data_IF_617042029187
#
_entry.id   IF_617042029187
#
_cell.length_a   1.000
_cell.length_b   1.000
_cell.length_c   1.000
_cell.angle_alpha   90.00
_cell.angle_beta   90.00
_cell.angle_gamma   90.00
#
_symmetry.space_group_name_H-M   'P 1'
#
loop_
_entity.id
_entity.type
_entity.pdbx_description
1 polymer ?
#
# COMPACT_ATOMS: atom_id res chain seq x y z
N UNK A 1 3.02 5.19 -9.41
CA UNK A 1 4.11 6.32 -8.28
C UNK A 1 4.85 4.98 -7.85
N UNK A 2 6.44 5.38 -8.09
CA UNK A 2 7.07 4.29 -7.43
C UNK A 2 7.11 4.74 -5.72
N UNK A 3 7.56 5.53 -5.68
CA UNK A 3 7.38 5.74 -3.88
C UNK A 3 6.19 5.95 -3.43
N UNK A 4 5.62 5.31 -3.07
CA UNK A 4 4.52 5.48 -2.23
C UNK A 4 4.37 5.64 -0.56
N UNK A 5 5.30 5.88 -0.54
CA UNK A 5 5.68 5.52 1.21
C UNK A 5 5.01 5.01 2.21
N UNK A 6 4.74 3.55 1.78
CA UNK A 6 3.44 2.88 2.84
C UNK A 6 4.08 2.93 4.51
N UNK A 7 3.19 3.23 5.20
CA UNK A 7 3.22 3.69 6.82
C UNK A 7 3.77 2.15 7.41
N UNK A 8 2.98 1.18 6.89
CA UNK A 8 3.79 0.12 7.09
C UNK A 8 4.14 -1.34 6.52
N UNK A 9 5.42 -1.79 6.89
CA UNK A 9 5.89 -2.55 5.63
C UNK A 9 6.20 -4.11 6.55
N UNK A 10 6.26 -4.74 6.14
CA UNK A 10 6.64 -6.32 6.01
C UNK A 10 8.50 -6.20 5.79
N UNK A 11 9.10 -6.66 6.24
CA UNK A 11 10.83 -6.49 5.92
C UNK A 11 10.66 -7.30 5.06
N UNK A 12 11.93 -7.71 3.93
CA UNK A 12 12.08 -8.35 2.91
C UNK A 12 13.13 -9.45 3.24
N UNK A 13 13.14 -10.07 4.30
CA UNK A 13 14.06 -10.67 5.19
C UNK A 13 14.28 -12.39 4.63
N UNK A 14 13.28 -12.40 3.47
CA UNK A 14 13.54 -13.88 2.78
C UNK A 14 13.97 -15.23 3.44
N UNK A 15 13.97 -14.93 4.57
CA UNK A 15 13.73 -16.30 5.86
C UNK A 15 13.01 -17.78 4.94
N UNK A 16 11.91 -17.74 4.36
CA UNK A 16 11.27 -18.64 3.72
C UNK A 16 11.58 -18.97 2.46
N UNK A 17 12.60 -18.26 1.41
CA UNK A 17 13.47 -18.44 0.21
C UNK A 17 14.73 -18.01 0.46
N UNK A 18 15.37 -18.36 1.09
CA UNK A 18 17.14 -17.91 1.37
C UNK A 18 17.70 -17.78 0.12
N UNK A 19 18.24 -16.91 -0.25
CA UNK A 19 19.39 -16.60 -1.73
C UNK A 19 20.68 -17.20 -1.10
N UNK A 20 21.34 -17.70 -2.13
CA UNK A 20 22.27 -18.78 -1.28
C UNK A 20 23.87 -18.05 -0.84
N UNK A 21 24.09 -16.60 -1.21
CA UNK A 21 24.87 -15.89 -0.42
C UNK A 21 24.15 -15.46 1.39
N UNK A 22 23.09 -15.55 1.35
CA UNK A 22 22.21 -15.63 2.84
C UNK A 22 22.24 -17.07 3.36
N UNK A 23 22.30 -18.11 2.53
CA UNK A 23 22.25 -19.04 3.30
C UNK A 23 23.90 -19.65 3.94
N UNK A 24 24.80 -19.53 2.91
CA UNK A 24 25.65 -19.29 3.19
C UNK A 24 26.32 -18.44 4.47
N UNK A 25 25.77 -17.36 4.79
CA UNK A 25 26.25 -16.74 5.62
C UNK A 25 25.24 -16.67 7.03
N UNK A 26 24.31 -17.58 7.04
CA UNK A 26 23.44 -18.30 8.17
C UNK A 26 24.58 -19.68 8.55
N UNK A 27 24.88 -20.34 7.39
CA UNK A 27 25.43 -21.81 7.92
C UNK A 27 26.78 -21.36 8.54
N UNK A 28 27.33 -20.01 8.42
CA UNK A 28 29.01 -19.52 9.02
C UNK A 28 28.79 -19.36 10.93
N UNK A 29 27.72 -19.36 11.26
CA UNK A 29 27.57 -19.16 12.66
C UNK A 29 27.46 -20.33 12.64
N UNK A 30 28.43 -21.00 14.45
CA UNK A 30 27.87 -21.92 15.21
C UNK A 30 27.11 -21.50 16.49
N UNK A 31 26.13 -21.65 16.74
CA UNK A 31 24.67 -20.76 17.98
C UNK A 31 25.65 -22.08 19.06
N UNK A 32 25.98 -23.35 18.59
CA UNK A 32 26.24 -24.08 20.02
C UNK A 32 27.78 -24.07 21.24
N UNK A 33 28.78 -23.46 19.73
CA UNK A 33 29.65 -23.43 20.06
C UNK A 33 30.49 -22.59 20.46
N UNK A 34 29.85 -21.21 20.56
CA UNK A 34 30.09 -19.48 20.27
C UNK A 34 30.32 -19.49 22.32
N UNK A 35 30.99 -17.87 22.20
CA UNK A 35 30.83 -17.89 23.80
C UNK A 35 30.11 -17.20 24.21
N UNK A 36 29.57 -17.05 25.36
CA UNK A 36 28.72 -16.30 25.77
C UNK A 36 28.22 -14.71 25.25
N UNK A 37 29.66 -14.16 25.35
CA UNK A 37 29.14 -12.33 24.38
C UNK A 37 29.02 -12.56 22.96
N UNK A 38 29.19 -13.16 22.03
CA UNK A 38 29.09 -13.44 21.11
C UNK A 38 27.89 -14.46 20.39
N UNK A 39 27.21 -15.35 21.38
CA UNK A 39 25.91 -15.72 21.35
C UNK A 39 25.15 -14.43 21.59
N UNK A 40 25.17 -13.97 22.67
CA UNK A 40 24.13 -12.81 23.02
C UNK A 40 23.77 -11.50 22.15
N UNK A 41 25.39 -11.21 21.51
CA UNK A 41 25.06 -10.37 20.42
C UNK A 41 24.85 -11.13 18.71
N UNK A 42 24.24 -11.71 18.83
CA UNK A 42 24.22 -12.40 17.47
C UNK A 42 22.57 -11.91 16.83
N UNK A 43 22.59 -11.77 15.26
CA UNK A 43 21.50 -10.42 15.55
C UNK A 43 20.43 -12.09 15.09
N UNK A 44 19.06 -11.00 15.50
CA UNK A 44 17.50 -11.62 16.09
C UNK A 44 17.66 -12.74 14.51
N UNK A 45 17.77 -12.01 13.31
CA UNK A 45 17.50 -12.79 12.03
C UNK A 45 18.26 -14.19 11.72
N UNK A 46 19.66 -13.63 12.18
CA UNK A 46 20.39 -15.19 12.32
C UNK A 46 19.69 -16.65 12.88
N UNK A 47 19.19 -16.11 14.39
CA UNK A 47 18.67 -17.03 15.59
C UNK A 47 17.76 -17.57 14.65
N UNK A 48 16.37 -16.85 14.18
CA UNK A 48 15.03 -17.56 13.60
C UNK A 48 15.81 -18.23 12.77
N UNK A 49 16.54 -18.23 11.52
CA UNK A 49 17.49 -18.66 10.59
C UNK A 49 17.79 -19.95 10.91
N UNK A 50 18.40 -19.70 12.08
CA UNK A 50 19.38 -21.08 12.80
C UNK A 50 18.29 -22.22 13.07
N UNK A 51 17.11 -21.70 13.89
CA UNK A 51 15.87 -22.50 14.78
C UNK A 51 15.19 -23.00 13.44
N UNK A 52 14.78 -22.12 12.78
CA UNK A 52 13.92 -22.71 10.96
C UNK A 52 14.89 -24.15 10.32
N UNK A 53 15.94 -23.93 10.66
CA UNK A 53 17.34 -25.40 9.76
C UNK A 53 16.68 -26.61 10.89
N UNK A 54 16.81 -26.03 12.54
CA UNK A 54 16.55 -27.38 12.86
C UNK A 54 14.76 -27.31 13.29
N UNK A 55 14.12 -26.70 13.43
CA UNK A 55 12.63 -26.83 12.83
C UNK A 55 12.20 -27.85 11.60
N UNK A 56 13.21 -27.53 10.52
CA UNK A 56 12.81 -27.93 9.31
C UNK A 56 13.42 -29.57 9.63
N UNK A 57 14.69 -29.59 10.43
CA UNK A 57 14.91 -31.38 10.58
C UNK A 57 14.28 -32.13 11.20
N UNK A 58 13.72 -31.47 12.25
CA UNK A 58 13.00 -32.42 13.71
C UNK A 58 11.86 -32.43 13.97
N UNK A 59 10.48 -31.65 12.70
CA UNK A 59 9.34 -31.47 13.10
C UNK A 59 8.91 -31.28 11.72
N UNK A 60 9.23 -30.46 10.94
CA UNK A 60 8.59 -30.29 9.70
C UNK A 60 8.69 -29.42 8.51
N UNK A 61 8.90 -30.25 7.73
CA UNK A 61 9.40 -29.75 5.96
C UNK A 61 8.52 -28.23 5.61
N UNK A 62 7.48 -27.87 6.40
CA UNK A 62 6.95 -26.70 6.50
C UNK A 62 7.40 -25.34 7.21
N UNK A 63 7.19 -24.37 6.79
CA UNK A 63 7.61 -23.18 7.36
C UNK A 63 5.81 -23.16 8.83
N UNK A 64 6.40 -22.91 10.12
CA UNK A 64 5.15 -22.28 10.93
C UNK A 64 4.02 -21.51 10.60
N UNK A 65 2.71 -22.39 10.47
CA UNK A 65 1.75 -21.25 9.72
C UNK A 65 0.69 -20.97 10.82
N UNK A 66 0.54 -22.23 11.60
CA UNK A 66 -0.67 -21.91 12.72
C UNK A 66 -0.34 -21.19 13.87
N UNK A 67 -1.28 -20.76 14.43
CA UNK A 67 -0.67 -19.75 15.99
C UNK A 67 0.13 -20.88 16.36
N UNK A 68 -0.39 -22.29 16.69
CA UNK A 68 -0.13 -23.63 17.71
C UNK A 68 1.47 -23.65 17.06
N UNK A 69 1.45 -23.71 16.00
CA UNK A 69 3.02 -23.54 15.56
C UNK A 69 4.45 -22.60 15.47
N UNK A 70 3.47 -21.49 15.37
CA UNK A 70 4.69 -20.37 15.73
C UNK A 70 5.20 -20.26 17.24
N UNK A 71 3.74 -20.42 17.87
CA UNK A 71 4.00 -20.68 19.56
C UNK A 71 4.86 -21.95 19.71
N UNK A 72 5.26 -23.06 19.22
CA UNK A 72 5.77 -24.53 19.55
C UNK A 72 7.39 -23.61 19.16
N UNK A 73 7.25 -23.24 17.92
CA UNK A 73 8.76 -22.85 17.53
C UNK A 73 9.42 -21.26 18.02
N UNK A 74 8.30 -20.50 18.59
CA UNK A 74 9.40 -19.55 19.89
C UNK A 74 9.97 -20.28 20.77
N UNK A 75 8.84 -21.15 21.69
CA UNK A 75 9.23 -22.14 22.19
C UNK A 75 10.96 -23.03 22.62
N UNK A 76 10.97 -23.29 20.64
CA UNK A 76 12.61 -24.10 20.60
C UNK A 76 13.31 -23.04 20.56
N UNK A 77 13.07 -21.84 19.99
CA UNK A 77 14.08 -20.88 20.35
C UNK A 77 14.47 -20.31 21.86
N UNK A 78 13.27 -20.08 22.38
CA UNK A 78 13.62 -20.12 23.80
C UNK A 78 14.52 -21.14 24.83
N UNK A 79 14.11 -22.56 24.65
CA UNK A 79 15.15 -23.61 24.65
C UNK A 79 16.65 -23.11 24.39
N UNK A 80 16.99 -22.35 23.42
CA UNK A 80 18.20 -21.79 22.76
C UNK A 80 19.03 -21.21 23.64
N UNK A 81 17.93 -20.74 24.66
CA UNK A 81 18.75 -19.57 25.41
C UNK A 81 19.94 -20.02 27.05
N UNK A 82 20.83 -19.64 26.77
CA UNK A 82 22.31 -19.71 27.46
C UNK A 82 21.19 -19.93 29.22
N UNK A 83 21.98 -21.18 29.91
CA UNK A 83 21.89 -21.02 31.38
C UNK A 83 23.04 -21.16 32.48
N UNK A 84 22.74 -20.49 32.97
CA UNK A 84 23.88 -20.02 33.91
C UNK A 84 23.99 -21.29 35.06
N UNK A 85 25.75 -21.24 35.90
CA UNK A 85 25.08 -22.26 36.77
C UNK A 85 24.58 -22.25 38.11
N UNK A 86 23.45 -22.27 38.06
CA UNK A 86 22.11 -22.24 38.97
C UNK A 86 20.78 -22.94 37.87
N UNK A 87 21.36 -22.95 36.44
CA UNK A 87 20.17 -23.57 35.56
C UNK A 87 19.32 -22.30 34.94
N UNK A 88 19.49 -21.48 35.51
CA UNK A 88 18.53 -20.10 35.19
C UNK A 88 18.96 -19.86 33.41
N UNK A 89 17.72 -19.57 32.56
CA UNK A 89 18.30 -18.67 31.95
C UNK A 89 18.87 -17.50 31.61
N UNK A 90 20.14 -17.58 31.13
CA UNK A 90 20.09 -15.71 31.04
C UNK A 90 19.66 -15.15 30.36
N UNK A 91 19.91 -13.72 30.55
CA UNK A 91 19.16 -12.66 30.17
C UNK A 91 19.88 -12.26 28.87
N UNK A 92 18.79 -13.38 28.04
CA UNK A 92 19.72 -12.77 26.29
C UNK A 92 18.59 -11.98 25.55
N UNK A 93 18.66 -10.71 25.34
CA UNK A 93 17.68 -9.87 24.43
C UNK A 93 17.53 -10.08 22.82
N UNK A 94 18.54 -10.18 22.75
CA UNK A 94 18.54 -10.83 20.92
C UNK A 94 17.33 -12.24 21.01
N UNK A 95 17.48 -13.14 21.77
CA UNK A 95 17.08 -13.97 21.64
C UNK A 95 15.47 -13.93 22.18
N UNK A 96 15.05 -12.49 22.99
CA UNK A 96 14.08 -12.50 23.34
C UNK A 96 13.26 -11.44 22.06
N UNK A 97 14.37 -10.78 21.36
CA UNK A 97 13.79 -10.13 20.22
C UNK A 97 13.52 -11.02 18.70
N UNK A 98 13.98 -12.03 18.60
CA UNK A 98 13.88 -13.27 18.03
C UNK A 98 12.61 -13.56 17.95
N UNK A 99 12.09 -14.11 19.18
CA UNK A 99 10.58 -15.10 19.48
C UNK A 99 9.39 -13.32 19.69
N UNK A 100 9.77 -12.57 19.58
CA UNK A 100 9.09 -11.36 19.21
C UNK A 100 8.32 -10.64 17.78
N UNK A 101 10.00 -11.05 16.72
CA UNK A 101 9.85 -11.40 15.46
C UNK A 101 9.26 -12.39 14.80
N UNK A 102 9.10 -13.28 15.50
CA UNK A 102 8.78 -14.68 14.89
C UNK A 102 7.06 -14.45 13.76
N UNK A 103 6.45 -13.48 14.40
CA UNK A 103 5.21 -13.53 13.79
C UNK A 103 5.09 -12.73 11.77
N UNK A 104 5.80 -11.70 11.95
CA UNK A 104 6.81 -10.92 11.29
C UNK A 104 7.49 -11.38 10.26
N UNK A 105 8.84 -12.09 10.99
CA UNK A 105 9.81 -12.84 10.03
C UNK A 105 9.36 -14.16 9.58
N UNK A 106 8.39 -14.69 9.75
CA UNK A 106 8.05 -16.13 8.68
C UNK A 106 7.24 -15.73 7.81
N UNK A 107 6.73 -14.51 7.76
CA UNK A 107 6.04 -14.34 6.06
C UNK A 107 6.65 -14.84 4.88
N UNK A 108 5.48 -15.61 3.99
CA UNK A 108 6.01 -15.54 2.89
C UNK A 108 6.27 -14.54 1.77
N UNK A 109 7.86 -14.62 1.33
CA UNK A 109 8.00 -13.92 0.37
C UNK A 109 7.28 -14.25 -0.83
N UNK A 110 6.15 -13.55 -1.12
CA UNK A 110 4.89 -13.31 -2.28
C UNK A 110 5.21 -11.97 -3.15
N UNK A 111 4.67 -11.79 -4.01
CA UNK A 111 4.26 -10.72 -5.23
C UNK A 111 2.85 -10.66 -4.37
N UNK A 112 3.00 -9.16 -3.77
CA UNK A 112 1.84 -8.77 -3.92
C UNK A 112 0.35 -8.31 -4.87
N UNK A 113 -0.54 -8.90 -4.73
CA UNK A 113 -1.66 -8.39 -5.54
C UNK A 113 -1.81 -7.75 -6.53
N UNK A 114 -1.21 -6.12 -5.69
CA UNK A 114 -1.32 -5.12 -6.68
C UNK A 114 -0.26 -5.06 -7.58
N UNK A 115 0.70 -5.45 -7.31
CA UNK A 115 2.13 -5.89 -8.33
C UNK A 115 1.51 -6.85 -9.57
N UNK A 116 0.77 -7.86 -9.35
CA UNK A 116 0.11 -8.83 -10.43
C UNK A 116 -0.35 -8.17 -11.52
N UNK A 117 -1.64 -7.18 -10.25
CA UNK A 117 -2.50 -6.63 -11.66
C UNK A 117 -1.76 -5.61 -11.93
N UNK A 118 -0.11 -5.05 -11.95
CA UNK A 118 0.27 -4.16 -12.57
C UNK A 118 1.37 -5.03 -13.42
N UNK A 119 1.48 -6.32 -13.34
CA UNK A 119 2.11 -6.80 -14.20
C UNK A 119 1.18 -7.33 -15.29
N UNK A 120 0.17 -7.96 -15.29
CA UNK A 120 -0.84 -8.56 -16.13
C UNK A 120 -1.89 -6.95 -16.69
N UNK A 121 -1.51 -5.88 -16.75
CA UNK A 121 -2.06 -4.86 -17.00
C UNK A 121 -1.41 -4.63 -18.89
N UNK A 122 -2.48 -4.11 -19.60
CA UNK A 122 -2.12 -3.95 -21.08
C UNK A 122 -0.48 -2.60 -21.27
N UNK A 123 -0.36 -2.06 -20.12
CA UNK A 123 0.31 -1.15 -20.41
C UNK A 123 1.62 -1.98 -20.19
N UNK A 124 1.60 -3.29 -19.12
CA UNK A 124 2.91 -3.62 -19.20
C UNK A 124 3.07 -4.85 -20.45
N UNK A 125 1.86 -5.20 -20.61
CA UNK A 125 2.22 -6.10 -21.83
C UNK A 125 2.32 -6.38 -22.71
N UNK A 126 1.99 -4.91 -23.42
CA UNK A 126 1.77 -4.46 -24.64
C UNK A 126 2.73 -3.36 -24.85
N UNK A 127 4.03 -2.77 -24.61
CA UNK A 127 4.85 -2.22 -24.74
C UNK A 127 4.97 -1.51 -26.65
N UNK A 128 5.00 -0.54 -26.17
CA UNK A 128 5.24 0.50 -27.64
C UNK A 128 6.64 1.78 -27.43
N UNK A 129 6.78 2.08 -28.64
CA UNK A 129 7.68 3.41 -28.40
C UNK A 129 7.14 4.33 -27.44
N UNK A 130 6.01 4.75 -27.51
CA UNK A 130 5.08 5.45 -26.73
C UNK A 130 4.91 5.73 -25.40
N UNK A 131 5.35 4.02 -24.63
CA UNK A 131 5.23 3.81 -23.28
C UNK A 131 6.03 4.70 -22.16
N UNK A 132 5.59 5.15 -21.26
CA UNK A 132 6.40 5.87 -19.70
C UNK A 132 7.47 4.68 -19.61
N UNK A 133 8.59 5.35 -19.04
CA UNK A 133 9.54 4.62 -18.51
C UNK A 133 9.24 3.53 -17.34
N UNK A 134 7.67 3.78 -16.57
CA UNK A 134 7.19 3.15 -15.63
C UNK A 134 6.67 2.01 -16.16
N UNK A 135 6.21 1.46 -17.11
CA UNK A 135 5.52 0.86 -17.58
C UNK A 135 6.72 -0.14 -18.09
N UNK A 136 7.37 0.58 -18.69
CA UNK A 136 9.20 -0.27 -18.98
C UNK A 136 9.97 -0.74 -18.15
N UNK A 137 10.08 -0.19 -17.00
CA UNK A 137 10.79 -0.36 -16.23
C UNK A 137 9.91 -2.00 -15.02
N UNK A 138 8.20 -2.11 -14.70
CA UNK A 138 7.36 -2.44 -14.45
C UNK A 138 7.57 -3.96 -15.57
N UNK A 139 7.78 -4.07 -16.43
CA UNK A 139 7.77 -5.11 -17.19
C UNK A 139 9.16 -5.50 -16.93
N UNK A 140 9.99 -4.99 -16.99
CA UNK A 140 11.83 -5.29 -16.68
C UNK A 140 11.99 -5.76 -15.22
N UNK A 141 11.08 -5.32 -14.37
CA UNK A 141 10.71 -6.26 -12.92
C UNK A 141 9.90 -7.79 -13.42
N UNK A 142 9.05 -7.46 -14.19
CA UNK A 142 8.22 -8.53 -14.48
C UNK A 142 9.26 -9.70 -15.23
N UNK A 143 9.83 -9.40 -16.36
CA UNK A 143 11.10 -10.32 -16.67
C UNK A 143 11.65 -11.06 -15.60
N UNK A 144 12.44 -10.55 -14.36
CA UNK A 144 13.24 -10.49 -13.74
C UNK A 144 12.42 -11.76 -12.88
N UNK A 145 11.66 -11.36 -12.11
CA UNK A 145 10.72 -12.65 -11.59
C UNK A 145 10.40 -13.76 -12.24
N UNK A 146 10.40 -13.66 -13.57
CA UNK A 146 10.32 -15.15 -14.73
C UNK A 146 11.68 -15.52 -14.78
N UNK A 147 13.00 -14.72 -14.75
CA UNK A 147 14.25 -15.64 -14.53
C UNK A 147 15.04 -15.36 -13.38
N UNK A 148 15.64 -14.51 -12.88
CA UNK A 148 16.60 -14.39 -11.97
C UNK A 148 16.16 -14.42 -10.32
N UNK A 149 14.83 -13.66 -10.49
CA UNK A 149 13.71 -13.74 -9.43
C UNK A 149 12.91 -14.99 -9.01
N UNK A 150 13.42 -15.99 -9.65
CA UNK A 150 12.70 -16.86 -9.73
C UNK A 150 11.13 -17.15 -8.79
N UNK A 151 10.28 -16.28 -9.44
CA UNK A 151 8.61 -15.93 -8.97
C UNK A 151 8.89 -14.76 -7.93
N UNK A 152 10.05 -14.33 -7.45
CA UNK A 152 10.39 -13.10 -6.25
C UNK A 152 10.71 -11.87 -6.96
N UNK A 153 10.23 -10.87 -6.32
CA UNK A 153 10.51 -9.66 -6.83
C UNK A 153 12.52 -9.29 -6.20
N UNK A 154 12.69 -8.05 -6.87
CA UNK A 154 14.21 -8.01 -6.23
C UNK A 154 14.77 -7.59 -4.75
N UNK A 155 15.28 -7.95 -4.26
CA UNK A 155 15.65 -8.05 -2.85
C UNK A 155 16.08 -6.35 -2.58
N UNK A 156 15.08 -5.91 -1.43
CA UNK A 156 14.70 -4.55 -1.48
C UNK A 156 16.34 -4.02 -0.40
N UNK A 157 17.01 -5.16 0.29
CA UNK A 157 18.55 -4.85 0.58
C UNK A 157 18.60 -3.78 2.36
N UNK A 158 17.84 -3.57 2.22
CA UNK A 158 17.60 -3.28 3.93
C UNK A 158 17.12 -4.05 4.74
N UNK A 159 17.83 -4.32 6.11
CA UNK A 159 17.19 -5.56 7.32
C UNK A 159 16.61 -3.91 8.76
N UNK A 160 16.10 -4.27 9.51
CA UNK A 160 16.19 -3.45 10.67
C UNK A 160 16.89 -3.42 11.35
N UNK A 161 16.80 -2.55 12.07
CA UNK A 161 17.88 -2.61 13.43
C UNK A 161 17.74 -3.46 13.86
N UNK A 162 18.70 -4.10 15.38
CA UNK A 162 18.56 -5.28 16.09
C UNK A 162 19.62 -5.20 16.75
N UNK A 163 19.18 -5.91 18.35
CA UNK A 163 20.42 -5.91 19.27
C UNK A 163 21.77 -6.95 18.67
N UNK A 164 22.80 -6.47 17.99
CA UNK A 164 23.93 -7.27 17.62
C UNK A 164 25.03 -6.43 18.15
N UNK A 165 26.23 -7.59 17.77
CA UNK A 165 27.66 -6.84 17.75
C UNK A 165 27.57 -6.14 15.97
N UNK A 166 28.30 -4.82 16.43
CA UNK A 166 28.41 -4.06 15.28
C UNK A 166 28.79 -4.89 13.54
N UNK A 167 30.13 -5.59 14.17
CA UNK A 167 30.95 -6.03 12.85
C UNK A 167 29.19 -7.41 12.23
N UNK A 168 28.83 -8.26 13.56
CA UNK A 168 27.80 -9.03 12.91
C UNK A 168 26.67 -8.37 12.27
N UNK A 169 26.38 -7.05 12.50
CA UNK A 169 25.09 -6.06 12.10
C UNK A 169 25.74 -6.25 10.85
N UNK A 170 26.80 -4.89 10.43
CA UNK A 170 27.33 -4.72 8.79
C UNK A 170 27.23 -6.04 7.86
N UNK A 171 28.03 -7.32 8.56
CA UNK A 171 28.28 -8.05 7.74
C UNK A 171 26.70 -8.67 6.63
N UNK A 172 25.55 -9.00 8.20
CA UNK A 172 24.29 -9.30 7.70
C UNK A 172 23.98 -8.40 6.57
N UNK A 173 24.23 -7.04 6.98
CA UNK A 173 23.26 -5.86 6.22
C UNK A 173 23.75 -5.91 4.65
N UNK A 174 25.27 -6.06 4.59
CA UNK A 174 25.77 -6.36 3.15
C UNK A 174 25.81 -7.24 2.65
N UNK A 175 25.08 -8.39 3.06
CA UNK A 175 24.58 -9.40 2.32
C UNK A 175 23.64 -9.59 1.79
N UNK A 176 22.65 -8.84 2.41
CA UNK A 176 21.19 -8.13 1.65
C UNK A 176 21.69 -7.08 0.86
N UNK A 177 22.77 -6.06 0.90
CA UNK A 177 22.81 -5.05 -0.07
C UNK A 177 23.33 -5.47 -1.37
N UNK A 178 24.46 -6.64 -1.73
CA UNK A 178 24.89 -6.66 -2.08
C UNK A 178 23.86 -7.60 -2.79
N UNK A 179 23.19 -8.22 -2.32
CA UNK A 179 22.34 -9.21 -3.54
C UNK A 179 21.26 -8.04 -4.03
N UNK A 180 20.77 -7.06 -2.96
CA UNK A 180 19.98 -5.94 -4.17
C UNK A 180 20.61 -5.13 -4.86
N UNK A 181 22.03 -5.01 -5.06
CA UNK A 181 22.63 -4.30 -5.79
C UNK A 181 22.93 -5.35 -7.61
N UNK A 182 23.03 -6.97 -7.22
CA UNK A 182 22.90 -7.97 -8.15
C UNK A 182 21.80 -7.85 -8.66
N UNK A 183 20.71 -7.62 -8.13
CA UNK A 183 18.95 -7.95 -8.74
C UNK A 183 18.81 -6.54 -9.74
N UNK A 184 19.48 -5.70 -8.80
CA UNK A 184 19.23 -4.45 -9.69
C UNK A 184 20.13 -4.81 -10.78
N UNK A 185 20.88 -4.69 -11.23
CA UNK A 185 22.00 -5.00 -12.26
C UNK A 185 21.05 -6.23 -12.93
N UNK A 186 20.40 -7.32 -13.08
CA UNK A 186 19.61 -7.82 -13.61
C UNK A 186 18.18 -7.14 -14.29
N UNK A 187 17.54 -6.19 -13.67
CA UNK A 187 16.44 -5.67 -13.94
C UNK A 187 17.10 -4.78 -14.86
N UNK A 188 17.96 -4.00 -14.57
CA UNK A 188 18.84 -3.12 -15.33
C UNK A 188 19.00 -4.16 -17.03
N UNK A 189 19.09 -4.68 -16.73
CA UNK A 189 19.69 -5.88 -18.40
C UNK A 189 18.41 -5.90 -18.87
N UNK A 190 17.22 -6.17 -18.70
CA UNK A 190 16.03 -6.70 -18.86
C UNK A 190 15.52 -5.11 -19.28
N UNK A 191 15.59 -4.04 -18.87
CA UNK A 191 15.04 -2.57 -18.84
C UNK A 191 16.21 -2.14 -20.32
N UNK A 192 17.26 -2.48 -20.60
CA UNK A 192 18.00 -1.95 -21.46
C UNK A 192 17.66 -2.53 -22.64
N UNK A 193 17.90 -4.25 -22.65
CA UNK A 193 16.89 -5.05 -23.75
C UNK A 193 15.38 -4.75 -24.44
N UNK A 194 14.65 -3.93 -23.43
CA UNK A 194 13.12 -3.69 -23.61
C UNK A 194 13.33 -2.49 -24.41
N UNK A 195 14.38 -1.35 -23.86
CA UNK A 195 14.52 0.10 -24.50
C UNK A 195 14.81 -0.47 -26.11
N UNK A 196 15.96 -0.81 -26.39
CA UNK A 196 16.35 -1.37 -27.45
C UNK A 196 15.53 -2.16 -28.39
N UNK A 197 14.13 -2.97 -27.97
CA UNK A 197 13.29 -3.15 -28.84
C UNK A 197 12.41 -2.17 -28.88
N UNK A 198 12.43 -1.52 -28.37
CA UNK A 198 11.51 -0.52 -28.50
C UNK A 198 12.14 1.35 -29.16
N UNK A 199 13.33 1.13 -29.90
CA UNK A 199 14.09 1.59 -30.51
C UNK A 199 14.27 3.27 -29.96
N UNK A 200 14.03 2.89 -28.30
CA UNK A 200 15.10 3.61 -27.21
C UNK A 200 15.92 3.92 -26.99
N UNK A 201 16.63 5.03 -26.92
CA UNK A 201 18.27 5.01 -25.90
C UNK A 201 18.59 4.16 -24.70
N UNK A 202 19.43 3.15 -24.43
CA UNK A 202 19.06 2.16 -22.93
C UNK A 202 19.67 3.23 -22.13
N UNK A 203 20.50 4.35 -22.26
CA UNK A 203 20.59 5.69 -20.96
C UNK A 203 19.22 6.33 -20.69
N UNK A 204 18.01 6.52 -21.57
CA UNK A 204 16.86 7.24 -21.31
C UNK A 204 16.35 7.17 -19.90
N UNK A 205 17.12 5.70 -19.25
CA UNK A 205 16.39 5.09 -18.05
C UNK A 205 17.65 5.38 -16.66
N UNK A 206 17.70 6.44 -15.96
CA UNK A 206 18.63 6.39 -15.12
C UNK A 206 19.31 5.36 -14.05
N UNK A 207 19.85 5.49 -13.72
CA UNK A 207 20.26 4.17 -12.37
C UNK A 207 19.98 4.37 -11.42
N UNK A 208 19.12 5.94 -11.08
CA UNK A 208 19.04 5.96 -10.08
C UNK A 208 16.99 6.32 -9.90
N UNK A 209 16.55 5.94 -10.75
CA UNK A 209 15.11 5.36 -10.89
C UNK A 209 15.45 4.27 -11.28
N UNK A 210 15.96 3.40 -11.69
CA UNK A 210 16.35 2.17 -11.84
C UNK A 210 16.37 1.25 -10.15
N UNK A 211 17.07 2.05 -9.54
CA UNK A 211 17.71 1.63 -8.06
C UNK A 211 16.15 2.05 -7.24
N UNK A 212 16.03 2.88 -7.44
CA UNK A 212 14.14 3.93 -6.60
C UNK A 212 13.68 2.50 -7.09
N UNK A 213 13.14 2.15 -8.11
CA UNK A 213 11.88 1.32 -8.87
C UNK A 213 11.85 -0.38 -7.75
N UNK A 214 13.58 -0.28 -8.36
CA UNK A 214 14.04 -1.60 -7.26
C UNK A 214 13.63 -2.09 -5.95
N UNK A 215 14.19 -1.15 -5.21
CA UNK A 215 14.08 -0.54 -3.91
C UNK A 215 12.45 -0.77 -3.44
N UNK A 216 11.36 0.09 -4.95
CA UNK A 216 9.62 0.10 -4.08
C UNK A 216 9.04 -1.15 -4.85
N UNK A 217 9.63 -2.23 -5.59
CA UNK A 217 9.28 -3.04 -6.55
C UNK A 217 8.11 -3.66 -6.02
N UNK A 218 7.80 -3.90 -3.99
CA UNK A 218 6.65 -4.40 -3.77
C UNK A 218 5.83 -3.27 -3.16
N UNK A 219 6.26 -1.95 -3.95
CA UNK A 219 4.99 -1.30 -3.12
C UNK A 219 4.81 0.40 -4.60
N UNK A 220 4.94 -0.40 -5.93
CA UNK A 220 4.09 -0.03 -6.80
C UNK A 220 2.71 0.78 -6.82
N UNK A 221 2.76 1.55 -7.05
CA UNK A 221 1.14 2.12 -7.41
C UNK A 221 0.51 2.48 -8.69
N UNK A 222 -0.23 2.06 -9.51
CA UNK A 222 -1.20 2.90 -10.45
C UNK A 222 -2.08 2.94 -9.90
N UNK A 223 -2.80 4.61 -10.00
CA UNK A 223 -3.69 5.08 -9.87
C UNK A 223 -4.84 5.38 -11.22
N UNK A 224 -6.04 5.36 -11.70
CA UNK A 224 -6.48 5.59 -13.09
C UNK A 224 -7.65 6.39 -12.18
N UNK A 225 -8.17 8.00 -12.38
CA UNK A 225 -9.38 8.19 -12.22
C UNK A 225 -10.63 8.38 -13.23
N UNK A 226 -11.55 7.91 -13.10
CA UNK A 226 -12.42 8.04 -14.29
C UNK A 226 -12.85 9.50 -14.64
N UNK A 227 -13.28 9.75 -15.75
CA UNK A 227 -13.51 11.13 -16.76
C UNK A 227 -14.91 11.86 -16.11
N UNK A 228 -14.53 13.05 -15.52
CA UNK A 228 -15.81 13.67 -15.17
C UNK A 228 -17.10 13.39 -16.13
N UNK A 229 -16.84 13.33 -17.77
CA UNK A 229 -18.25 12.83 -18.54
C UNK A 229 -18.53 11.14 -18.45
N UNK A 230 -17.59 10.24 -17.54
CA UNK A 230 -18.26 8.96 -17.22
C UNK A 230 -19.04 9.13 -15.96
N UNK A 231 -18.64 10.18 -14.93
CA UNK A 231 -19.40 10.24 -13.35
C UNK A 231 -20.78 10.73 -13.82
N UNK A 232 -21.05 11.87 -15.50
CA UNK A 232 -22.08 12.45 -15.42
C UNK A 232 -22.79 11.80 -16.53
N UNK A 233 -22.72 10.60 -17.15
CA UNK A 233 -22.37 9.85 -18.59
C UNK A 233 -24.12 9.00 -17.46
N UNK A 234 -25.20 8.81 -17.82
CA UNK A 234 -26.36 8.25 -17.68
C UNK A 234 -26.17 6.59 -17.93
N UNK A 235 -25.48 6.59 -18.39
CA UNK A 235 -24.83 4.82 -18.74
C UNK A 235 -23.52 4.61 -18.34
N UNK A 236 -23.00 5.67 -17.49
CA UNK A 236 -21.49 5.39 -17.32
C UNK A 236 -21.61 5.41 -15.92
N UNK A 237 -22.68 6.07 -15.14
CA UNK A 237 -22.34 6.75 -13.53
C UNK A 237 -22.63 5.31 -12.80
N UNK A 238 -22.02 5.47 -11.83
CA UNK A 238 -21.28 4.25 -10.94
C UNK A 238 -22.35 4.16 -9.99
N UNK A 239 -23.53 3.87 -10.25
CA UNK A 239 -25.01 2.90 -9.64
C UNK A 239 -24.42 2.71 -8.61
N UNK A 240 -23.94 1.34 -8.75
CA UNK A 240 -23.93 0.08 -8.06
C UNK A 240 -22.95 0.94 -6.83
N UNK A 241 -21.64 1.89 -6.93
CA UNK A 241 -21.40 2.19 -5.57
C UNK A 241 -22.58 2.88 -4.53
N UNK A 242 -22.68 3.70 -5.70
CA UNK A 242 -23.88 4.53 -4.78
C UNK A 242 -24.98 4.17 -4.42
N UNK A 243 -25.77 3.04 -4.42
CA UNK A 243 -26.51 2.18 -3.74
C UNK A 243 -26.12 1.51 -3.00
N UNK A 244 -25.02 0.81 -2.99
CA UNK A 244 -24.33 0.14 -1.34
C UNK A 244 -23.82 1.04 -0.87
N UNK A 245 -23.54 2.36 -1.05
CA UNK A 245 -23.16 2.84 0.21
C UNK A 245 -24.73 3.64 0.82
N UNK A 246 -25.54 3.82 0.39
CA UNK A 246 -26.86 4.18 0.46
C UNK A 246 -27.71 3.13 1.69
N UNK A 247 -27.04 2.10 1.57
CA UNK A 247 -27.82 1.05 2.88
C UNK A 247 -27.62 1.58 3.98
N UNK A 248 -26.59 2.41 4.32
CA UNK A 248 -26.33 3.62 5.39
C UNK A 248 -26.89 4.71 4.50
N UNK A 249 -28.42 5.13 5.28
CA UNK A 249 -29.38 6.91 5.20
C UNK A 249 -28.24 8.06 5.46
N UNK A 250 -26.96 7.78 6.30
CA UNK A 250 -26.21 8.71 6.87
C UNK A 250 -24.75 8.39 6.14
N UNK A 251 -24.60 7.85 5.37
CA UNK A 251 -22.69 7.47 4.62
C UNK A 251 -22.85 9.05 3.78
N UNK A 252 -21.86 9.14 3.46
CA UNK A 252 -21.03 11.11 3.14
C UNK A 252 -21.75 10.77 2.28
N UNK A 253 -22.21 9.78 0.92
CA UNK A 253 -22.56 9.80 -0.02
C UNK A 253 -23.47 10.77 -0.59
N UNK A 254 -24.58 10.65 0.56
CA UNK A 254 -26.03 11.23 0.19
C UNK A 254 -25.88 12.89 0.02
N UNK A 255 -24.51 13.51 1.02
CA UNK A 255 -23.93 14.71 0.36
C UNK A 255 -23.51 15.02 -1.32
N UNK A 256 -22.78 14.05 -1.25
CA UNK A 256 -22.84 14.13 -3.31
C UNK A 256 -24.20 14.07 -3.86
N UNK A 257 -24.74 13.06 -3.53
CA UNK A 257 -26.49 13.22 -3.86
C UNK A 257 -27.30 14.96 -3.86
N UNK A 258 -27.00 15.25 -2.64
CA UNK A 258 -28.28 16.61 -2.58
C UNK A 258 -26.76 17.86 -3.02
N UNK A 259 -25.46 17.50 -3.42
CA UNK A 259 -24.97 18.61 -4.00
C UNK A 259 -25.44 18.54 -5.47
N UNK A 260 -25.55 17.15 -6.18
CA UNK A 260 -25.97 16.86 -7.62
C UNK A 260 -27.57 17.80 -8.18
N UNK A 261 -28.35 17.56 -6.78
CA UNK A 261 -29.39 18.42 -7.05
C UNK A 261 -29.42 19.77 -6.60
N UNK A 262 -28.40 20.15 -5.79
CA UNK A 262 -28.07 21.80 -5.77
C UNK A 262 -28.14 22.20 -7.06
N UNK A 263 -27.07 21.51 -7.59
CA UNK A 263 -26.25 22.46 -9.17
C UNK A 263 -27.62 22.03 -9.85
N UNK A 264 -28.67 21.11 -9.86
CA UNK A 264 -29.79 20.77 -11.26
C UNK A 264 -30.84 22.21 -10.17
N UNK A 265 -30.95 22.51 -8.73
CA UNK A 265 -31.84 23.70 -8.85
C UNK A 265 -30.79 24.77 -9.36
N UNK A 266 -29.47 24.80 -9.18
CA UNK A 266 -29.29 26.02 -9.80
C UNK A 266 -29.52 26.25 -11.53
N UNK A 267 -29.25 25.39 -11.92
CA UNK A 267 -29.67 25.16 -13.58
C UNK A 267 -31.41 25.71 -13.59
N UNK A 268 -31.85 25.41 -12.68
CA UNK A 268 -33.66 25.64 -12.77
C UNK A 268 -33.77 27.02 -12.80
N UNK A 269 -33.36 27.68 -11.88
CA UNK A 269 -33.81 28.56 -10.95
C UNK A 269 -33.00 30.01 -11.03
N UNK A 270 -31.45 29.59 -11.42
CA UNK A 270 -30.57 30.62 -11.77
C UNK A 270 -29.99 31.31 -10.31
N UNK A 271 -30.31 30.84 -9.26
CA UNK A 271 -29.60 30.83 -7.73
C UNK A 271 -29.66 29.61 -7.09
N UNK A 272 -28.41 29.37 -5.93
CA UNK A 272 -28.76 28.51 -5.26
C UNK A 272 -30.12 28.46 -4.05
N UNK A 273 -30.24 27.38 -3.53
CA UNK A 273 -31.28 27.38 -2.89
C UNK A 273 -30.70 27.93 -1.22
N UNK A 274 -31.83 28.42 -0.73
CA UNK A 274 -31.99 29.48 0.78
C UNK A 274 -30.97 30.36 1.11
N UNK A 275 -29.84 31.59 -0.37
CA UNK A 275 -29.72 32.14 -0.05
C UNK A 275 -29.88 33.01 1.54
N UNK A 276 -31.38 33.57 0.96
CA UNK A 276 -31.80 34.21 1.80
C UNK A 276 -33.04 33.70 2.75
N UNK A 277 -32.83 34.22 4.10
CA UNK A 277 -33.87 33.32 5.17
C UNK A 277 -35.14 33.19 4.74
N UNK A 278 -35.86 33.93 3.97
CA UNK A 278 -36.87 34.39 3.59
C UNK A 278 -37.17 32.85 2.37
N UNK A 279 -36.44 32.68 1.92
CA UNK A 279 -36.51 31.43 0.54
C UNK A 279 -36.24 30.12 1.55
N UNK A 280 -35.48 29.89 2.08
CA UNK A 280 -35.39 28.53 2.67
C UNK A 280 -36.79 27.74 2.54
N UNK A 281 -37.88 28.05 3.29
CA UNK A 281 -39.17 27.65 3.12
C UNK A 281 -39.46 26.97 1.68
N UNK A 282 -39.35 27.71 1.20
CA UNK A 282 -39.80 27.73 -0.12
C UNK A 282 -39.11 26.78 -0.97
N UNK A 283 -37.97 26.96 -1.00
CA UNK A 283 -36.76 26.55 -1.74
C UNK A 283 -36.56 24.51 -1.49
N UNK A 284 -36.91 24.20 0.12
CA UNK A 284 -37.24 22.89 0.51
C UNK A 284 -37.86 22.00 -0.59
N UNK A 285 -39.19 22.45 -1.05
CA UNK A 285 -40.29 21.25 -1.72
C UNK A 285 -39.36 21.66 -2.97
N UNK A 286 -38.58 22.99 -3.53
CA UNK A 286 -38.31 23.16 -5.26
C UNK A 286 -36.53 22.08 -5.23
N UNK A 287 -35.82 22.30 -4.09
CA UNK A 287 -34.85 21.42 -4.16
C UNK A 287 -35.21 19.87 -3.96
N UNK A 288 -36.20 19.34 -2.93
CA UNK A 288 -36.63 18.24 -3.09
C UNK A 288 -37.07 17.22 -4.00
N UNK A 289 -37.84 18.24 -4.87
CA UNK A 289 -38.02 18.26 -6.60
C UNK A 289 -37.21 17.54 -7.76
N UNK A 290 -35.99 18.79 -7.51
CA UNK A 290 -34.55 19.04 -8.58
C UNK A 290 -34.19 17.20 -7.92
N UNK A 291 -34.01 17.17 -6.06
CA UNK A 291 -33.28 15.76 -6.31
C UNK A 291 -34.53 14.42 -6.68
N UNK A 292 -35.28 14.46 -6.53
CA UNK A 292 -36.08 13.36 -6.88
C UNK A 292 -35.93 12.90 -8.39
N UNK A 293 -36.43 14.15 -9.06
CA UNK A 293 -35.81 14.08 -10.48
C UNK A 293 -34.29 13.72 -11.08
N UNK A 294 -33.21 14.19 -10.24
CA UNK A 294 -32.01 13.67 -10.72
C UNK A 294 -31.87 12.18 -10.23
N UNK A 295 -32.32 12.13 -9.13
CA UNK A 295 -32.90 10.29 -8.21
C UNK A 295 -33.57 9.13 -9.89
N UNK A 296 -34.43 10.11 -10.40
CA UNK A 296 -35.36 9.06 -11.38
C UNK A 296 -34.54 9.17 -12.46
N UNK A 297 -33.74 10.27 -13.09
CA UNK A 297 -33.07 10.45 -14.65
C UNK A 297 -31.65 9.39 -14.70
N UNK A 298 -31.62 9.14 -13.23
CA UNK A 298 -30.15 8.38 -13.07
C UNK A 298 -30.95 6.58 -13.13
N UNK A 299 -31.91 6.38 -11.97
CA UNK A 299 -32.20 4.98 -12.04
C UNK A 299 -32.13 4.39 -10.78
N UNK A 300 -31.77 5.81 -9.63
CA UNK A 300 -31.04 5.45 -7.88
C UNK A 300 -32.27 5.37 -7.66
N UNK A 301 -32.74 4.18 -6.57
CA UNK A 301 -33.58 3.64 -6.15
C UNK A 301 -33.26 3.94 -4.76
N UNK A 302 -32.71 5.15 -4.16
CA UNK A 302 -32.28 5.20 -2.83
C UNK A 302 -33.06 6.27 -2.07
N UNK A 303 -33.18 6.33 -1.05
CA UNK A 303 -34.05 6.62 0.07
C UNK A 303 -33.00 8.12 0.92
N UNK A 304 -33.42 9.44 0.45
CA UNK A 304 -32.42 10.70 1.19
C UNK A 304 -33.63 11.01 2.52
N UNK A 305 -33.04 11.65 3.46
CA UNK A 305 -33.97 12.05 4.55
C UNK A 305 -34.30 13.01 4.12
N UNK A 306 -35.54 13.87 4.64
CA UNK A 306 -35.98 14.83 4.35
C UNK A 306 -34.81 15.98 5.17
N UNK A 307 -34.39 15.48 5.92
CA UNK A 307 -33.22 16.47 6.80
C UNK A 307 -32.10 17.05 6.51
N UNK A 308 -31.45 16.28 4.77
CA UNK A 308 -30.68 16.42 4.24
C UNK A 308 -31.01 17.53 3.13
N UNK A 309 -32.07 17.57 2.84
CA UNK A 309 -32.52 18.47 1.70
C UNK A 309 -33.30 20.07 2.87
N UNK A 310 -33.62 19.84 4.04
CA UNK A 310 -33.77 20.95 4.82
C UNK A 310 -32.09 21.65 5.20
N UNK A 311 -31.21 20.63 5.38
CA UNK A 311 -30.35 21.08 5.79
C UNK A 311 -29.22 22.44 4.85
N UNK A 312 -29.73 21.25 3.68
CA UNK A 312 -28.92 22.20 2.12
C UNK A 312 -29.37 23.16 2.00
N UNK A 313 -30.55 24.19 2.29
CA UNK A 313 -31.82 24.74 2.10
C UNK A 313 -30.92 25.86 2.87
N UNK A 314 -30.69 25.56 4.53
CA UNK A 314 -30.59 26.01 5.52
C UNK A 314 -28.89 26.57 5.51
N UNK A 315 -27.73 25.96 4.36
CA UNK A 315 -26.44 26.38 3.90
C UNK A 315 -26.61 27.51 3.67
N UNK A 316 -27.39 27.73 2.63
CA UNK A 316 -27.95 29.22 1.85
C UNK A 316 -26.72 29.35 1.16
N UNK A 317 -25.68 28.29 0.69
CA UNK A 317 -24.43 28.37 -0.17
C UNK A 317 -23.21 29.05 0.32
N UNK A 318 -23.42 29.24 1.62
CA UNK A 318 -22.19 30.05 2.38
C UNK A 318 -20.95 28.70 2.42
N UNK A 319 -20.07 29.44 2.69
CA UNK A 319 -18.22 28.80 2.15
C UNK A 319 -17.77 29.14 3.69
N UNK A 320 -18.51 28.31 4.42
CA UNK A 320 -17.69 28.50 6.46
C UNK A 320 -16.27 28.40 6.38
N UNK A 321 -15.26 29.56 6.57
CA UNK A 321 -14.06 29.63 6.47
C UNK A 321 -13.12 28.06 6.91
N UNK A 322 -13.90 27.79 8.37
CA UNK A 322 -13.05 26.29 8.58
C UNK A 322 -13.30 25.21 7.96
N UNK A 323 -14.50 25.22 7.52
CA UNK A 323 -14.89 23.67 6.05
C UNK A 323 -13.89 23.98 4.59
N UNK A 324 -13.69 24.97 4.29
CA UNK A 324 -12.63 25.57 3.06
C UNK A 324 -11.54 25.81 3.82
N UNK A 325 -10.81 25.84 5.03
CA UNK A 325 -9.56 25.66 5.31
C UNK A 325 -8.89 24.24 5.40
N UNK A 326 -10.17 22.96 6.43
CA UNK A 326 -9.35 21.86 5.99
C UNK A 326 -9.51 21.45 4.28
N UNK A 327 -10.35 21.79 3.63
CA UNK A 327 -10.66 21.15 2.07
C UNK A 327 -9.13 21.43 1.23
N UNK A 328 -8.63 23.19 1.67
CA UNK A 328 -7.89 23.49 1.31
C UNK A 328 -6.15 22.84 1.91
N UNK A 329 -6.43 22.32 2.99
CA UNK A 329 -5.08 21.47 3.84
C UNK A 329 -5.26 19.87 2.75
N UNK A 330 -6.42 19.34 2.84
CA UNK A 330 -6.31 17.74 1.84
C UNK A 330 -6.15 18.25 0.75
N UNK A 331 -6.62 19.03 -0.18
CA UNK A 331 -6.36 19.19 -1.74
C UNK A 331 -5.14 19.42 -1.62
N UNK A 332 -4.41 20.47 -1.28
CA UNK A 332 -2.91 20.91 -1.41
C UNK A 332 -2.40 19.65 -1.16
N UNK A 333 -2.76 18.77 -0.03
CA UNK A 333 -1.63 17.58 -0.13
C UNK A 333 -1.60 16.94 -1.17
N UNK A 334 -2.96 16.45 -2.11
CA UNK A 334 -3.38 15.73 -2.87
C UNK A 334 -2.35 16.08 -4.20
N UNK A 335 -2.00 17.50 -4.36
CA UNK A 335 -1.76 18.56 -5.63
C UNK A 335 -0.27 18.43 -5.37
N UNK A 336 0.37 18.22 -4.32
CA UNK A 336 1.82 17.98 -3.79
C UNK A 336 2.27 16.49 -4.47
N UNK A 337 1.27 15.04 -3.99
CA UNK A 337 1.95 13.92 -4.54
C UNK A 337 1.64 13.80 -6.12
N UNK A 338 0.60 14.78 -6.48
CA UNK A 338 0.63 14.54 -8.43
C UNK A 338 1.68 15.15 -8.62
N UNK A 339 2.74 16.70 -8.26
CA UNK A 339 3.45 17.19 -8.89
C UNK A 339 4.67 16.37 -8.43
N UNK A 340 4.66 15.60 -7.14
CA UNK A 340 5.86 14.73 -7.02
C UNK A 340 6.08 13.65 -7.60
N UNK A 341 5.36 12.87 -7.73
CA UNK A 341 4.98 11.05 -7.91
C UNK A 341 4.93 10.81 -6.92
N UNK A 342 5.31 11.13 -5.58
CA UNK A 342 5.29 10.23 -4.11
C UNK A 342 4.22 10.31 -4.16
N UNK A 343 4.11 8.79 -2.92
CA UNK A 343 2.65 8.88 -2.16
C UNK A 343 1.57 8.41 -2.91
N UNK A 344 0.82 8.18 -2.52
CA UNK A 344 -1.02 7.84 -3.07
C UNK A 344 -2.10 8.71 -3.02
N UNK A 345 -2.40 8.99 -4.57
CA UNK A 345 -3.72 9.97 -4.00
C UNK A 345 -4.96 9.06 -3.90
N UNK A 346 -5.61 10.11 -3.30
CA UNK A 346 -7.29 9.26 -3.83
C UNK A 346 -7.80 9.17 -4.64
N UNK A 347 -8.80 7.72 -5.00
CA UNK A 347 -9.47 7.19 -6.13
C UNK A 347 -10.53 8.24 -6.60
N UNK A 348 -10.56 9.02 -7.16
CA UNK A 348 -12.07 9.93 -7.62
C UNK A 348 -12.23 11.14 -6.44
N UNK A 349 -13.31 10.86 -5.47
CA UNK A 349 -14.62 11.77 -4.61
C UNK A 349 -13.56 11.78 -3.15
N UNK A 350 -13.50 13.12 -3.00
CA UNK A 350 -13.79 12.96 -1.13
C UNK A 350 -14.27 13.71 -0.69
N UNK A 351 -15.24 12.91 0.22
CA UNK A 351 -16.74 14.21 0.86
C UNK A 351 -16.28 13.97 2.27
N UNK A 352 -16.25 15.53 3.24
CA UNK A 352 -16.38 15.59 4.06
C UNK A 352 -17.48 16.01 4.72
N UNK A 353 -17.70 16.04 5.54
CA UNK A 353 -18.65 16.64 6.89
C UNK A 353 -18.35 16.90 7.79
N UNK A 354 -18.59 18.46 7.66
CA UNK A 354 -17.95 19.20 9.36
C UNK A 354 -18.55 19.06 9.81
N UNK A 355 -20.05 18.96 10.05
CA UNK A 355 -21.64 18.38 10.81
C UNK A 355 -21.26 17.49 11.70
N UNK A 356 -20.68 16.41 11.18
CA UNK A 356 -20.14 15.10 11.55
C UNK A 356 -18.55 14.59 12.11
N UNK A 357 -18.13 15.42 11.86
CA UNK A 357 -16.66 15.13 11.55
C UNK A 357 -15.98 14.07 10.91
N UNK A 358 -16.55 13.38 9.73
CA UNK A 358 -16.41 12.27 9.17
C UNK A 358 -16.35 12.68 7.97
N UNK A 359 -15.74 11.69 7.30
CA UNK A 359 -15.60 11.48 5.59
C UNK A 359 -15.17 10.51 5.01
N UNK A 360 -15.50 10.39 4.09
CA UNK A 360 -15.32 8.94 2.89
C UNK A 360 -14.68 9.39 1.35
N UNK A 361 -13.92 8.51 0.85
CA UNK A 361 -13.91 8.21 -0.41
C UNK A 361 -14.66 7.31 -1.60
N UNK A 362 -14.97 7.82 -2.53
CA UNK A 362 -15.85 7.09 -3.13
C UNK A 362 -15.24 7.24 -4.84
N UNK A 363 -15.24 5.83 -5.76
CA UNK A 363 -15.47 5.68 -7.03
C UNK A 363 -16.61 6.53 -7.89
N UNK A 364 -17.28 7.08 -8.13
CA UNK A 364 -18.20 8.11 -8.83
C UNK A 364 -17.76 7.15 -10.08
#
# INVERSE_FOLDING_TARGET
VVESHPDNTLEDLRLDKPFPELREHIQSYDLDHMDKKDHSHTPWIVIVAKYLTKWFNEKSDQLPKTYKEKEAFRQLIRQGILKNENGTPEDEENFEEAIKNVNTALNTTEIPRCIEEIFNDDCCINLTEQSPSFWILARAVKEFVANEGQGSLPVRGTIPDMIADSNRFIRLQNVYREKAKKDIAAVGNHAAKLLQSLGKAPESISERELKLLCNNSAFLRVVRCRSLSEEYGLNTFNKDEIISHMDNPDSEIVLYLVLRAVDRFYKQHGRYPGVCNYQVEDDIGKLKSCLTGFLQEHGLSVVVKDDYVHEFCRYGAAEPHAIAAFMGGAAAQEVIKVITGQFVIFNNTYIYSGMSQTSATFQL
#
